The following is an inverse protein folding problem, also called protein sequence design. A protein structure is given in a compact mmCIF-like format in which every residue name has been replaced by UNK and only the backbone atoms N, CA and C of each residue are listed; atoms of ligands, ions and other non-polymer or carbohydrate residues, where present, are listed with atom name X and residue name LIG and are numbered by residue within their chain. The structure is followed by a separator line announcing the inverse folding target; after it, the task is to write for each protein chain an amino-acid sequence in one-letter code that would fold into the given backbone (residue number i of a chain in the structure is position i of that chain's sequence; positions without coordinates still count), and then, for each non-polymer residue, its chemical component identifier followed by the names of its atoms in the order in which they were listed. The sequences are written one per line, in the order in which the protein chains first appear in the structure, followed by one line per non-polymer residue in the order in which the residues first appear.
data_IF_336646743321
#
_entry.id   IF_336646743321
#
_cell.length_a   1.000
_cell.length_b   1.000
_cell.length_c   1.000
_cell.angle_alpha   90.00
_cell.angle_beta   90.00
_cell.angle_gamma   90.00
#
_symmetry.space_group_name_H-M   'P 1'
#
loop_
_entity.id
_entity.type
_entity.pdbx_description
1 polymer ?
#
# COMPACT_ATOMS: atom_id res chain seq x y z
N UNK A 1 -13.43 -7.92 17.09
CA UNK A 1 -12.53 -8.52 18.76
C UNK A 1 -12.71 -7.65 19.91
N UNK A 2 -12.61 -6.54 19.62
CA UNK A 2 -12.84 -5.45 21.35
C UNK A 2 -13.77 -6.01 21.78
N UNK A 3 -15.16 -6.37 21.57
CA UNK A 3 -16.27 -6.33 21.84
C UNK A 3 -16.29 -7.69 22.55
N UNK A 4 -15.83 -8.43 22.26
CA UNK A 4 -15.31 -9.73 22.91
C UNK A 4 -14.47 -9.88 24.22
N UNK A 5 -13.35 -9.24 24.27
CA UNK A 5 -12.67 -9.08 24.55
C UNK A 5 -12.97 -8.29 26.14
N UNK A 6 -13.66 -7.19 26.13
CA UNK A 6 -14.29 -6.36 27.15
C UNK A 6 -15.21 -7.54 27.61
N UNK A 7 -16.13 -8.21 27.12
CA UNK A 7 -17.08 -9.15 27.70
C UNK A 7 -16.30 -10.23 28.69
N UNK A 8 -15.37 -10.66 28.26
CA UNK A 8 -14.47 -11.70 29.13
C UNK A 8 -13.66 -10.64 29.79
N UNK A 9 -13.24 -9.79 29.73
CA UNK A 9 -12.68 -8.99 31.13
C UNK A 9 -13.56 -8.28 31.79
N UNK A 10 -14.75 -7.88 31.30
CA UNK A 10 -15.61 -7.50 32.42
C UNK A 10 -16.19 -8.97 33.21
N UNK A 11 -16.50 -9.93 32.92
CA UNK A 11 -16.90 -11.33 33.76
C UNK A 11 -15.77 -11.64 35.02
N UNK A 12 -14.49 -11.45 34.64
CA UNK A 12 -13.54 -11.85 35.88
C UNK A 12 -13.54 -10.64 36.40
N UNK A 13 -13.64 -9.56 36.00
CA UNK A 13 -13.57 -8.10 37.24
C UNK A 13 -15.02 -8.63 38.41
N UNK A 14 -16.03 -9.18 37.66
CA UNK A 14 -17.41 -9.35 38.36
C UNK A 14 -17.18 -10.29 39.18
N UNK A 15 -16.81 -11.42 38.83
CA UNK A 15 -16.92 -12.74 39.86
C UNK A 15 -15.51 -12.42 40.78
N UNK A 16 -14.58 -11.91 40.80
CA UNK A 16 -13.37 -11.22 41.67
C UNK A 16 -14.24 -10.44 42.73
N UNK A 17 -15.10 -10.14 42.60
CA UNK A 17 -16.05 -9.27 43.95
C UNK A 17 -16.25 -9.87 45.03
N UNK A 18 -16.79 -11.31 44.58
CA UNK A 18 -17.67 -12.40 45.29
C UNK A 18 -17.41 -13.14 46.22
N UNK A 19 -15.92 -13.15 46.66
CA UNK A 19 -15.25 -14.45 47.37
C UNK A 19 -14.48 -14.63 48.42
N UNK A 20 -14.76 -14.81 49.59
CA UNK A 20 -14.15 -14.93 50.96
C UNK A 20 -12.93 -15.67 50.80
N UNK A 21 -11.98 -15.73 51.66
CA UNK A 21 -10.85 -16.29 51.88
C UNK A 21 -10.75 -17.73 51.87
N UNK A 22 -10.93 -18.70 50.39
CA UNK A 22 -10.19 -19.72 50.63
C UNK A 22 -10.27 -20.67 48.75
N UNK A 23 -10.46 -19.58 48.09
CA UNK A 23 -11.14 -20.49 46.82
C UNK A 23 -9.21 -19.56 45.85
N UNK A 24 -8.93 -19.21 46.16
CA UNK A 24 -7.64 -17.88 45.76
C UNK A 24 -6.86 -19.16 44.69
N UNK A 25 -6.25 -20.06 45.04
CA UNK A 25 -5.28 -20.57 44.20
C UNK A 25 -5.55 -21.48 43.14
N UNK A 26 -7.00 -21.91 43.35
CA UNK A 26 -7.86 -23.04 41.90
C UNK A 26 -8.13 -21.97 40.79
N UNK A 27 -8.37 -20.86 41.12
CA UNK A 27 -8.82 -20.01 40.25
C UNK A 27 -7.75 -19.39 39.60
N UNK A 28 -6.52 -18.64 40.21
CA UNK A 28 -5.77 -18.16 39.68
C UNK A 28 -4.90 -18.99 38.74
N UNK A 29 -4.82 -20.34 39.13
CA UNK A 29 -4.05 -21.76 38.25
C UNK A 29 -5.00 -21.45 36.95
N UNK A 30 -6.22 -21.99 37.34
CA UNK A 30 -6.63 -21.50 35.70
C UNK A 30 -6.98 -20.77 34.86
N UNK A 31 -6.70 -19.41 35.56
CA UNK A 31 -6.59 -17.84 34.51
C UNK A 31 -5.26 -17.73 34.09
N UNK A 32 -4.23 -18.82 34.72
CA UNK A 32 -2.70 -18.79 34.07
C UNK A 32 -3.01 -19.70 33.24
N UNK A 33 -3.40 -20.52 33.38
CA UNK A 33 -3.58 -21.72 31.93
C UNK A 33 -4.64 -21.19 31.09
N UNK A 34 -5.54 -20.44 31.46
CA UNK A 34 -6.11 -19.90 29.87
C UNK A 34 -5.21 -18.96 29.70
N UNK A 35 -4.89 -17.99 29.84
CA UNK A 35 -3.71 -16.86 29.58
C UNK A 35 -3.10 -17.55 28.40
N UNK A 36 -2.36 -18.38 28.82
CA UNK A 36 -1.21 -19.95 27.93
C UNK A 36 -2.26 -19.97 26.68
N UNK A 37 -3.02 -20.41 27.10
CA UNK A 37 -3.61 -21.23 25.88
C UNK A 37 -4.55 -19.69 24.56
N UNK A 38 -4.75 -18.78 25.65
CA UNK A 38 -5.32 -17.32 24.56
C UNK A 38 -3.64 -17.29 23.51
N UNK A 39 -2.38 -17.19 24.32
CA UNK A 39 -1.13 -16.81 23.68
C UNK A 39 -0.39 -17.90 22.66
N UNK A 40 -0.90 -19.42 22.82
CA UNK A 40 -0.76 -19.89 21.91
C UNK A 40 -1.42 -19.75 20.67
N UNK A 41 -2.73 -19.29 20.50
CA UNK A 41 -4.02 -19.12 19.47
C UNK A 41 -3.63 -17.65 18.85
N UNK A 42 -2.67 -16.34 19.52
CA UNK A 42 -2.67 -15.37 19.01
C UNK A 42 -1.31 -16.09 18.34
N UNK A 43 -0.11 -16.29 18.83
CA UNK A 43 1.03 -17.02 17.93
C UNK A 43 0.84 -17.70 16.82
N UNK A 44 0.00 -18.84 16.80
CA UNK A 44 -0.45 -19.28 15.86
C UNK A 44 -0.86 -18.57 14.23
N UNK A 45 -1.59 -17.66 15.24
CA UNK A 45 -2.27 -16.24 14.03
C UNK A 45 -1.39 -15.27 13.74
N UNK A 46 -0.01 -15.15 14.24
CA UNK A 46 1.03 -13.83 13.81
C UNK A 46 1.61 -15.25 12.94
N UNK A 47 2.18 -16.32 13.13
CA UNK A 47 3.00 -16.96 11.84
C UNK A 47 2.16 -17.32 11.02
N UNK A 48 0.77 -17.47 11.13
CA UNK A 48 -0.28 -17.36 10.01
C UNK A 48 0.17 -16.67 9.06
N UNK A 49 -0.15 -15.30 9.27
CA UNK A 49 -0.23 -13.74 8.84
C UNK A 49 1.42 -13.51 7.96
N UNK A 50 2.73 -13.81 9.31
CA UNK A 50 3.69 -13.76 8.60
C UNK A 50 4.43 -14.48 7.20
N UNK A 51 3.76 -15.78 7.40
CA UNK A 51 3.32 -16.86 5.85
C UNK A 51 2.64 -16.01 5.20
N UNK A 52 1.63 -15.33 5.36
CA UNK A 52 1.06 -14.88 4.08
C UNK A 52 1.50 -13.47 3.49
N UNK A 53 2.60 -13.02 4.21
CA UNK A 53 3.25 -11.48 4.31
C UNK A 53 4.50 -12.48 3.50
N UNK A 54 5.20 -13.30 3.48
CA UNK A 54 6.40 -14.20 2.91
C UNK A 54 5.22 -14.02 1.58
N UNK A 55 4.71 -14.86 0.99
CA UNK A 55 3.81 -15.11 -0.10
C UNK A 55 3.78 -14.08 -0.60
N UNK A 56 3.38 -13.30 -0.12
CA UNK A 56 3.22 -11.69 -0.86
C UNK A 56 4.43 -10.54 -1.49
N UNK A 57 5.53 -11.33 -0.60
CA UNK A 57 6.97 -10.51 -0.58
C UNK A 57 7.69 -11.22 -1.53
N UNK A 58 7.54 -12.53 -2.88
CA UNK A 58 8.56 -12.99 -3.41
C UNK A 58 8.32 -12.27 -4.89
N UNK A 59 7.44 -11.44 -5.48
CA UNK A 59 6.91 -10.76 -6.28
C UNK A 59 8.26 -8.84 -6.66
N UNK A 60 8.57 -8.91 -5.18
CA UNK A 60 9.13 -7.65 -5.56
C UNK A 60 10.65 -7.25 -4.93
N UNK A 61 11.29 -8.46 -5.82
CA UNK A 61 12.78 -8.33 -6.24
C UNK A 61 13.22 -7.23 -7.01
N UNK A 62 12.26 -5.92 -7.61
CA UNK A 62 12.87 -4.98 -7.94
C UNK A 62 13.52 -3.75 -6.77
N UNK A 63 14.92 -3.49 -7.02
CA UNK A 63 15.62 -2.62 -6.20
C UNK A 63 14.53 -1.80 -5.95
N UNK A 64 14.51 -1.46 -4.09
CA UNK A 64 13.87 0.26 -3.36
C UNK A 64 14.89 1.20 -4.15
N UNK A 65 13.69 2.26 -4.98
CA UNK A 65 14.20 3.29 -5.71
C UNK A 65 13.62 3.46 -6.85
N UNK A 66 14.15 4.74 -7.52
CA UNK A 66 13.18 5.09 -8.60
C UNK A 66 13.83 4.04 -9.95
N UNK A 67 12.46 3.60 -10.87
CA UNK A 67 12.27 2.86 -11.61
C UNK A 67 13.08 3.86 -12.88
N UNK A 68 13.73 3.26 -14.10
CA UNK A 68 13.69 4.00 -15.54
C UNK A 68 12.90 5.06 -15.95
N UNK A 69 12.92 5.93 -16.60
CA UNK A 69 12.02 6.49 -17.30
C UNK A 69 11.04 5.32 -18.24
N UNK A 70 9.76 5.54 -18.19
CA UNK A 70 8.85 5.32 -19.40
C UNK A 70 8.11 6.16 -19.95
N UNK A 71 8.00 5.66 -21.42
CA UNK A 71 7.16 6.83 -22.38
C UNK A 71 6.73 5.92 -23.27
N UNK A 72 4.87 6.08 -23.37
CA UNK A 72 4.26 4.88 -23.65
C UNK A 72 3.88 5.45 -25.18
N UNK A 73 3.42 6.94 -24.55
CA UNK A 73 2.43 7.97 -25.60
C UNK A 73 3.34 9.05 -26.43
N UNK A 74 2.75 9.46 -27.27
CA UNK A 74 2.86 10.62 -27.54
C UNK A 74 1.81 11.46 -27.80
N UNK A 75 2.32 13.10 -27.65
CA UNK A 75 0.91 13.74 -27.45
C UNK A 75 -0.20 14.42 -28.80
N UNK A 76 -0.28 12.94 -29.70
CA UNK A 76 -0.99 12.71 -31.11
C UNK A 76 -1.76 12.17 -31.46
N UNK A 77 -2.92 11.99 -31.74
CA UNK A 77 -3.91 13.69 -32.05
C UNK A 77 -4.28 13.85 -30.55
N UNK A 78 -4.42 13.30 -29.76
CA UNK A 78 -5.85 13.52 -28.53
C UNK A 78 -5.16 14.17 -26.99
N UNK A 79 -4.24 13.48 -27.02
CA UNK A 79 -3.36 13.12 -25.46
C UNK A 79 -2.09 12.90 -25.58
N UNK A 80 -1.53 12.86 -24.50
CA UNK A 80 0.03 12.24 -24.14
C UNK A 80 -0.60 11.38 -22.39
N UNK A 81 -0.40 10.14 -22.60
CA UNK A 81 -1.01 9.34 -22.17
C UNK A 81 -0.20 8.06 -21.25
N UNK A 82 0.85 8.52 -20.12
CA UNK A 82 1.59 7.76 -19.25
C UNK A 82 1.02 7.19 -18.19
N UNK A 83 -0.18 6.11 -18.70
CA UNK A 83 -0.98 5.74 -17.32
C UNK A 83 -0.29 4.18 -16.85
N UNK A 84 -0.13 4.49 -15.61
CA UNK A 84 0.68 3.55 -14.79
C UNK A 84 0.20 1.64 -15.31
N UNK A 85 -0.97 1.69 -15.07
CA UNK A 85 -1.81 0.14 -15.68
C UNK A 85 -1.17 -0.36 -17.51
N UNK A 86 -0.60 0.68 -18.08
CA UNK A 86 -0.38 0.54 -19.42
C UNK A 86 1.06 0.08 -19.39
N UNK A 87 1.67 0.92 -18.63
CA UNK A 87 2.92 0.90 -18.56
C UNK A 87 3.03 -0.93 -17.95
N UNK A 88 2.30 -1.16 -16.42
CA UNK A 88 2.80 -2.06 -16.08
C UNK A 88 2.34 -3.64 -17.19
N UNK A 89 1.22 -3.27 -18.24
CA UNK A 89 1.24 -4.45 -19.12
C UNK A 89 2.32 -4.35 -20.11
N UNK A 90 3.02 -3.29 -20.80
CA UNK A 90 4.30 -3.20 -21.46
C UNK A 90 5.35 -3.55 -20.52
N UNK A 91 5.89 -3.53 -19.63
CA UNK A 91 6.89 -3.48 -18.49
C UNK A 91 6.74 -4.46 -17.36
N UNK A 92 6.36 -5.65 -17.65
CA UNK A 92 5.97 -6.47 -16.52
C UNK A 92 6.90 -7.40 -15.60
N UNK A 93 6.56 -6.75 -14.40
CA UNK A 93 7.84 -6.75 -12.98
C UNK A 93 8.47 -5.75 -12.83
N UNK A 94 8.43 -4.74 -13.55
CA UNK A 94 9.65 -3.48 -13.60
C UNK A 94 8.89 -2.65 -12.43
N UNK A 95 7.68 -2.06 -12.35
CA UNK A 95 7.31 -1.31 -11.57
C UNK A 95 6.41 -2.82 -10.66
N UNK A 96 6.40 -2.11 -8.90
CA UNK A 96 6.72 -2.32 -8.04
C UNK A 96 4.62 -2.19 -8.11
N UNK A 97 3.77 -3.38 -7.43
CA UNK A 97 2.68 -3.01 -7.31
C UNK A 97 1.90 -1.88 -6.53
N UNK A 98 2.68 -1.13 -5.58
CA UNK A 98 1.88 0.25 -4.76
C UNK A 98 3.45 0.95 -5.15
N UNK A 99 3.68 1.75 -6.22
CA UNK A 99 4.42 3.16 -6.45
C UNK A 99 4.24 4.23 -5.26
N UNK A 100 4.93 4.39 -4.36
CA UNK A 100 4.70 5.62 -3.47
C UNK A 100 4.88 7.14 -4.22
N UNK A 101 5.76 7.27 -4.86
CA UNK A 101 6.01 8.66 -5.95
C UNK A 101 5.87 8.32 -7.39
N UNK A 102 6.01 9.41 -8.11
CA UNK A 102 5.94 9.94 -9.20
C UNK A 102 6.90 10.83 -9.94
N UNK A 103 7.44 10.41 -10.95
CA UNK A 103 8.34 11.62 -11.33
C UNK A 103 7.69 11.83 -12.75
N UNK A 104 7.75 12.95 -13.77
CA UNK A 104 7.31 13.29 -14.95
C UNK A 104 7.86 14.56 -15.22
N UNK A 105 8.41 14.18 -16.65
CA UNK A 105 9.22 15.51 -17.29
C UNK A 105 8.46 15.58 -18.71
N UNK A 106 9.47 16.72 -19.72
CA UNK A 106 9.26 16.44 -20.65
C UNK A 106 10.39 15.95 -21.40
N UNK A 107 9.82 14.86 -22.30
CA UNK A 107 10.75 13.74 -22.78
C UNK A 107 12.09 13.81 -23.24
N UNK A 108 13.35 13.35 -23.02
CA UNK A 108 14.46 13.80 -23.44
C UNK A 108 14.91 15.28 -22.76
N UNK A 109 14.18 15.96 -21.67
CA UNK A 109 14.99 17.25 -21.07
C UNK A 109 14.71 16.70 -19.98
N UNK A 110 14.98 17.91 -18.64
CA UNK A 110 15.28 17.47 -17.40
C UNK A 110 14.00 18.71 -16.82
N UNK A 111 13.03 19.19 -18.03
CA UNK A 111 12.08 20.15 -17.39
C UNK A 111 10.88 19.04 -17.05
N UNK A 112 10.20 19.37 -15.09
CA UNK A 112 9.42 18.62 -14.85
C UNK A 112 8.42 18.97 -15.41
N UNK A 113 7.01 18.16 -15.51
CA UNK A 113 5.87 18.33 -16.42
C UNK A 113 5.24 19.15 -14.78
N UNK A 114 5.47 19.99 -13.88
CA UNK A 114 5.13 20.45 -13.08
C UNK A 114 5.27 22.17 -13.49
N UNK A 115 6.19 21.81 -14.45
CA UNK A 115 6.76 23.81 -14.82
C UNK A 115 6.17 23.78 -16.52
N UNK A 116 5.43 23.38 -16.87
CA UNK A 116 5.21 23.07 -18.01
C UNK A 116 4.12 23.81 -18.35
N UNK A 117 3.21 24.41 -17.31
CA UNK A 117 2.39 25.32 -17.00
C UNK A 117 0.60 24.21 -17.41
N UNK A 118 1.01 22.86 -18.26
CA UNK A 118 -0.02 21.70 -18.67
C UNK A 118 -1.36 21.48 -17.70
N UNK A 119 -2.36 21.57 -17.94
CA UNK A 119 -3.40 20.98 -17.17
C UNK A 119 -3.31 19.35 -17.02
N UNK A 120 -3.34 18.68 -16.14
CA UNK A 120 -2.81 17.18 -16.21
C UNK A 120 -4.57 16.38 -15.49
N UNK A 121 -5.44 15.69 -16.80
CA UNK A 121 -6.22 15.01 -16.02
C UNK A 121 -6.06 13.76 -14.65
N UNK A 122 -4.53 13.35 -14.84
CA UNK A 122 -4.46 12.52 -14.09
C UNK A 122 -2.73 12.81 -13.69
N UNK A 123 -2.29 12.87 -12.48
CA UNK A 123 -0.91 12.88 -11.92
C UNK A 123 -0.64 12.43 -10.82
N UNK A 124 -0.78 10.67 -10.22
CA UNK A 124 0.10 10.28 -9.37
C UNK A 124 0.78 8.92 -9.09
N UNK A 125 0.81 8.73 -8.46
CA UNK A 125 1.71 7.22 -8.45
C UNK A 125 0.60 6.51 -8.94
N UNK A 126 -0.40 6.15 -8.48
CA UNK A 126 -1.37 5.41 -8.90
C UNK A 126 -2.48 5.46 -10.03
N UNK A 127 -2.49 6.40 -10.72
CA UNK A 127 -2.89 6.73 -12.01
C UNK A 127 -1.75 6.90 -13.21
N UNK A 128 -0.76 6.85 -12.71
CA UNK A 128 0.74 7.49 -13.70
C UNK A 128 0.02 8.95 -14.29
N UNK A 129 0.48 9.69 -15.21
CA UNK A 129 0.06 11.29 -16.09
C UNK A 129 -0.91 10.98 -17.26
N UNK A 130 -1.49 11.75 -17.42
CA UNK A 130 -2.34 11.90 -18.55
C UNK A 130 -2.77 13.38 -18.55
N UNK A 131 -2.22 13.48 -20.04
CA UNK A 131 -2.65 15.00 -20.50
C UNK A 131 -3.64 15.09 -21.61
N UNK A 132 -4.70 15.99 -21.86
CA UNK A 132 -5.29 15.85 -23.01
C UNK A 132 -5.35 17.41 -23.62
N UNK A 133 -4.82 17.06 -25.05
CA UNK A 133 -4.92 18.20 -26.20
C UNK A 133 -5.99 19.29 -25.83
N UNK A 134 -7.22 18.80 -25.51
CA UNK A 134 -8.16 19.72 -25.40
C UNK A 134 -8.66 20.35 -24.15
N UNK A 135 -7.93 20.38 -23.13
CA UNK A 135 -7.52 20.39 -22.06
C UNK A 135 -6.88 21.41 -22.05
N UNK A 136 -5.28 22.07 -23.00
CA UNK A 136 -4.56 22.78 -23.00
C UNK A 136 -4.67 24.43 -23.61
N UNK A 137 -3.93 25.23 -23.51
CA UNK A 137 -4.31 26.68 -24.17
C UNK A 137 -3.68 26.95 -25.45
N UNK A 138 -3.01 25.97 -25.84
CA UNK A 138 -1.97 26.07 -27.27
C UNK A 138 -2.82 24.85 -28.11
N UNK A 139 -3.70 23.80 -27.45
CA UNK A 139 -4.46 22.57 -27.92
C UNK A 139 -3.47 21.45 -28.32
N UNK A 140 -2.57 21.49 -27.83
CA UNK A 140 -1.42 20.32 -27.16
C UNK A 140 -0.98 20.12 -26.17
N UNK A 141 -0.47 18.46 -26.45
CA UNK A 141 0.58 18.15 -24.57
C UNK A 141 1.85 18.50 -25.75
N UNK A 142 2.61 18.45 -23.99
CA UNK A 142 3.55 17.98 -24.13
C UNK A 142 4.35 16.54 -24.47
N UNK A 143 5.60 16.16 -25.05
CA UNK A 143 6.13 14.85 -24.96
C UNK A 143 6.13 14.38 -23.43
N UNK A 144 5.80 13.46 -22.62
CA UNK A 144 5.86 13.21 -21.02
C UNK A 144 6.88 12.17 -20.80
N UNK A 145 7.90 11.87 -20.16
CA UNK A 145 8.19 10.86 -19.56
C UNK A 145 8.18 10.26 -18.19
N UNK A 146 7.27 9.07 -17.69
CA UNK A 146 7.68 9.12 -16.34
C UNK A 146 8.19 8.40 -15.77
N UNK A 147 8.35 7.96 -14.35
CA UNK A 147 9.20 6.72 -13.54
C UNK A 147 8.21 6.55 -11.91
N UNK A 148 8.57 5.62 -11.33
CA UNK A 148 7.57 5.59 -10.55
C UNK A 148 9.31 5.20 -9.56
N UNK A 149 8.93 5.84 -7.97
CA UNK A 149 9.46 5.04 -6.59
C UNK A 149 8.51 3.84 -6.35
N UNK A 150 9.55 3.22 -6.00
CA UNK A 150 9.31 1.61 -5.32
C UNK A 150 9.85 1.01 -3.91
N UNK A 151 9.14 1.45 -3.16
CA UNK A 151 9.88 0.82 -1.81
C UNK A 151 9.98 -0.15 -1.12
#
# INVERSE_FOLDING_TARGET
MALKLLLIVGLVFLVGRAATADASAVMENLVETLEDLVGEEERSMDEQQGLADNLVQEEARGSDGWTHWFDRDNPLPTADNEALCEHRIENPGEICRHPSGIQARVKGSNTPATQTSEYFVKFSPLDGLVCRDAHQLDGRCEDYEVRYWCP
#
